data_IF_614597637917
#
_entry.id   IF_614597637917
#
_cell.length_a   1.000
_cell.length_b   1.000
_cell.length_c   1.000
_cell.angle_alpha   90.00
_cell.angle_beta   90.00
_cell.angle_gamma   90.00
#
_symmetry.space_group_name_H-M   'P 1'
#
loop_
_entity.id
_entity.type
_entity.pdbx_description
1 polymer ?
#
# COMPACT_ATOMS: atom_id res chain seq x y z
N UNK A 1 -33.18 -10.33 31.18
CA UNK A 1 -31.72 -10.03 31.29
C UNK A 1 -30.77 -10.63 32.84
N UNK A 2 -30.00 -10.72 32.97
CA UNK A 2 -29.76 -11.42 33.29
C UNK A 2 -29.50 -10.82 35.39
N UNK A 3 -29.96 -11.05 36.52
CA UNK A 3 -29.74 -10.01 37.39
C UNK A 3 -28.18 -9.79 38.07
N UNK A 4 -27.93 -8.77 36.94
CA UNK A 4 -25.81 -8.34 37.18
C UNK A 4 -26.30 -7.35 38.45
N UNK A 5 -25.86 -7.17 39.35
CA UNK A 5 -25.83 -6.59 40.48
C UNK A 5 -24.99 -5.38 40.23
N UNK A 6 -25.45 -4.18 40.83
CA UNK A 6 -25.51 -2.73 40.84
C UNK A 6 -23.37 -2.53 40.73
N UNK A 7 -23.21 -3.10 41.75
CA UNK A 7 -21.53 -3.49 42.10
C UNK A 7 -20.74 -3.75 40.65
N UNK A 8 -21.15 -4.47 39.95
CA UNK A 8 -20.49 -5.89 38.82
C UNK A 8 -20.51 -4.59 37.50
N UNK A 9 -21.81 -3.71 37.30
CA UNK A 9 -21.51 -2.84 36.42
C UNK A 9 -20.90 -1.68 36.33
N UNK A 10 -20.64 -1.04 38.10
CA UNK A 10 -20.06 0.14 38.46
C UNK A 10 -18.51 -0.55 38.39
N UNK A 11 -18.13 -2.02 38.65
CA UNK A 11 -16.86 -2.27 38.12
C UNK A 11 -16.82 -2.37 36.76
N UNK A 12 -17.12 -2.97 36.21
CA UNK A 12 -17.18 -3.26 34.51
C UNK A 12 -16.79 -1.72 33.72
N UNK A 13 -17.65 -0.50 34.27
CA UNK A 13 -17.63 0.96 33.85
C UNK A 13 -16.28 1.19 34.46
N UNK A 14 -15.87 0.83 35.46
CA UNK A 14 -14.27 1.55 35.96
C UNK A 14 -12.98 0.77 35.15
N UNK A 15 -13.27 -0.56 35.36
CA UNK A 15 -12.10 -1.37 34.26
C UNK A 15 -11.74 -0.81 32.64
N UNK A 16 -13.05 -0.77 32.22
CA UNK A 16 -13.27 0.10 30.69
C UNK A 16 -12.74 1.50 31.16
N UNK A 17 -12.80 2.46 32.41
CA UNK A 17 -12.34 3.49 31.83
C UNK A 17 -10.47 3.41 32.45
N UNK A 18 -10.39 2.61 32.65
CA UNK A 18 -9.21 1.78 33.41
C UNK A 18 -7.95 1.67 31.94
N UNK A 19 -8.70 0.75 31.34
CA UNK A 19 -7.82 0.54 30.02
C UNK A 19 -8.25 1.23 28.65
N UNK A 20 -9.04 2.20 28.51
CA UNK A 20 -9.44 3.13 27.50
C UNK A 20 -10.07 2.22 26.84
N UNK A 21 -11.07 1.24 27.12
CA UNK A 21 -12.03 0.41 26.57
C UNK A 21 -13.67 1.72 26.42
N UNK A 22 -14.40 1.12 25.64
CA UNK A 22 -15.76 1.65 25.82
C UNK A 22 -16.30 1.16 26.97
N UNK A 23 -17.27 2.74 27.60
CA UNK A 23 -17.59 2.71 29.05
C UNK A 23 -18.85 2.72 29.17
N UNK A 24 -19.26 3.66 27.52
CA UNK A 24 -21.02 3.63 27.32
C UNK A 24 -21.26 2.57 26.93
N UNK A 25 -22.75 2.11 27.16
CA UNK A 25 -23.35 1.12 26.53
C UNK A 25 -23.86 1.23 25.35
N UNK A 26 -23.00 0.84 24.46
CA UNK A 26 -23.20 1.25 22.82
C UNK A 26 -23.80 0.21 21.90
N UNK A 27 -24.43 0.32 21.43
CA UNK A 27 -25.08 -0.63 20.07
C UNK A 27 -23.70 -1.94 19.67
N UNK A 28 -24.24 -2.87 19.04
CA UNK A 28 -23.59 -3.55 18.50
C UNK A 28 -23.21 -3.41 17.10
N UNK A 29 -24.23 -2.52 16.25
CA UNK A 29 -23.96 -1.90 15.38
C UNK A 29 -22.80 -0.94 15.48
N UNK A 30 -23.13 0.16 16.57
CA UNK A 30 -21.97 1.33 16.79
C UNK A 30 -20.42 0.58 17.11
N UNK A 31 -20.66 -0.68 18.11
CA UNK A 31 -18.94 -1.20 18.04
C UNK A 31 -18.31 -1.77 16.96
N UNK A 32 -18.76 -2.01 15.60
CA UNK A 32 -18.32 -2.04 14.27
C UNK A 32 -16.88 -1.24 14.01
N UNK A 33 -17.52 0.35 14.35
CA UNK A 33 -16.59 1.56 14.53
C UNK A 33 -15.57 1.35 15.38
N UNK A 34 -15.49 0.83 16.40
CA UNK A 34 -14.15 0.72 17.12
C UNK A 34 -13.12 0.11 16.77
N UNK A 35 -13.82 -1.56 16.09
CA UNK A 35 -13.28 -2.59 15.32
C UNK A 35 -12.24 -1.95 13.97
N UNK A 36 -12.94 -1.47 13.40
CA UNK A 36 -12.64 -1.02 12.30
C UNK A 36 -11.23 0.08 12.27
N UNK A 37 -10.86 0.87 13.42
CA UNK A 37 -10.21 2.10 14.19
C UNK A 37 -8.74 0.44 14.87
N UNK A 38 -9.57 0.09 15.71
CA UNK A 38 -8.30 -1.08 16.27
C UNK A 38 -7.53 -1.83 15.18
N UNK A 39 -8.36 -2.22 14.22
CA UNK A 39 -7.75 -3.12 13.32
C UNK A 39 -7.00 -2.21 12.21
N UNK A 40 -5.90 -2.88 11.47
CA UNK A 40 -5.36 -2.27 10.40
C UNK A 40 -6.11 -2.64 9.23
N UNK A 41 -6.49 -0.92 8.17
CA UNK A 41 -7.00 -1.34 7.19
C UNK A 41 -6.43 -1.78 6.28
N UNK A 42 -7.34 -2.98 5.39
CA UNK A 42 -6.88 -4.38 4.27
C UNK A 42 -6.22 -3.03 3.13
N UNK A 43 -6.04 -2.09 2.97
CA UNK A 43 -5.62 -1.31 2.15
C UNK A 43 -3.93 -0.44 2.50
N UNK A 44 -3.47 -0.90 3.71
CA UNK A 44 -2.61 -0.61 4.08
C UNK A 44 -1.75 -1.84 4.42
N UNK A 45 -2.25 -2.90 4.58
CA UNK A 45 -1.55 -4.06 4.74
C UNK A 45 -0.49 -4.52 3.82
N UNK A 46 0.63 -4.62 4.03
CA UNK A 46 1.97 -5.07 3.23
C UNK A 46 1.49 -5.39 1.98
N UNK A 47 0.33 -6.80 2.13
CA UNK A 47 0.35 -8.30 1.34
C UNK A 47 -0.55 -7.14 0.29
N UNK A 48 -1.37 -6.43 0.43
CA UNK A 48 -2.56 -5.24 -0.45
C UNK A 48 -1.62 -4.79 -1.54
N UNK A 49 -0.81 -3.60 -0.70
CA UNK A 49 -0.17 -2.48 -1.28
C UNK A 49 1.20 -3.03 -2.09
N UNK A 50 2.31 -3.80 -1.76
CA UNK A 50 3.33 -4.02 -2.11
C UNK A 50 3.20 -5.80 -3.10
N UNK A 51 1.79 -5.91 -3.86
CA UNK A 51 1.56 -6.90 -4.52
C UNK A 51 2.41 -7.20 -5.94
N UNK A 52 3.23 -5.88 -6.60
CA UNK A 52 3.91 -5.65 -7.47
C UNK A 52 4.95 -5.75 -6.93
N UNK A 53 5.97 -6.52 -7.26
CA UNK A 53 7.65 -5.81 -7.56
C UNK A 53 7.97 -4.22 -7.77
N UNK A 54 8.82 -3.28 -7.80
CA UNK A 54 9.22 -2.08 -7.96
C UNK A 54 9.77 -2.37 -9.40
N UNK A 55 8.58 -2.92 -10.64
CA UNK A 55 9.65 -3.39 -11.76
C UNK A 55 10.43 -1.97 -12.32
N UNK A 56 10.27 -0.09 -12.07
CA UNK A 56 10.52 0.39 -12.97
C UNK A 56 12.46 0.69 -12.36
N UNK A 57 12.45 0.35 -11.40
CA UNK A 57 13.74 0.18 -10.65
C UNK A 57 14.82 -0.81 -10.40
N UNK A 58 14.36 -2.49 -10.84
CA UNK A 58 14.93 -3.12 -11.43
C UNK A 58 15.03 -2.75 -12.95
N UNK A 59 14.20 -2.17 -13.74
CA UNK A 59 14.32 -2.03 -15.01
C UNK A 59 15.34 -0.92 -15.49
N UNK A 60 15.10 0.24 -14.83
CA UNK A 60 16.30 1.10 -14.68
C UNK A 60 17.59 0.70 -14.71
N UNK A 61 17.87 -0.66 -13.11
CA UNK A 61 19.37 -1.29 -12.44
C UNK A 61 19.40 -1.68 -13.66
N UNK A 62 19.22 -2.69 -14.10
CA UNK A 62 19.61 -3.50 -15.26
C UNK A 62 19.88 -2.56 -16.61
N UNK A 63 19.03 -1.53 -17.01
CA UNK A 63 19.70 -0.78 -18.20
C UNK A 63 20.81 -0.18 -17.77
N UNK A 64 20.87 0.56 -16.86
CA UNK A 64 22.36 0.77 -16.23
C UNK A 64 23.61 -0.24 -16.20
N UNK A 65 23.33 -1.14 -15.36
CA UNK A 65 24.14 -2.57 -16.14
C UNK A 65 24.91 -2.58 -17.70
N UNK A 66 23.63 -2.79 -18.17
CA UNK A 66 23.87 -3.06 -19.58
C UNK A 66 24.78 -2.05 -19.84
N UNK A 67 24.49 -0.96 -20.01
CA UNK A 67 25.46 -0.42 -20.46
C UNK A 67 27.01 0.13 -20.03
N UNK A 68 27.18 -0.39 -18.61
CA UNK A 68 28.69 -0.61 -17.99
C UNK A 68 29.29 -1.43 -18.80
N UNK A 69 28.52 -2.78 -19.10
CA UNK A 69 29.10 -4.08 -19.75
C UNK A 69 28.78 -4.97 -18.75
N UNK A 70 28.31 -5.05 -17.28
CA UNK A 70 28.42 -5.92 -16.09
C UNK A 70 27.26 -7.03 -16.27
N UNK A 71 26.39 -6.85 -17.09
CA UNK A 71 24.99 -7.51 -17.12
C UNK A 71 24.64 -7.74 -18.56
N UNK A 72 24.64 -8.96 -19.44
CA UNK A 72 24.32 -9.16 -20.42
C UNK A 72 22.82 -10.38 -20.48
N UNK A 73 21.76 -9.99 -20.92
CA UNK A 73 20.28 -10.20 -20.58
C UNK A 73 20.14 -11.08 -22.28
N UNK A 74 20.04 -12.56 -22.31
CA UNK A 74 20.11 -12.93 -23.89
C UNK A 74 18.83 -12.25 -24.48
N UNK A 75 17.88 -12.13 -23.66
CA UNK A 75 16.56 -11.88 -24.62
C UNK A 75 16.38 -10.56 -25.20
N UNK A 76 17.21 -9.30 -24.75
CA UNK A 76 17.32 -8.11 -25.25
C UNK A 76 17.70 -7.41 -26.81
N UNK A 77 18.88 -7.63 -26.98
CA UNK A 77 19.75 -7.66 -28.40
C UNK A 77 19.03 -8.45 -29.60
N UNK A 78 17.61 -9.38 -29.30
CA UNK A 78 16.95 -9.85 -30.17
C UNK A 78 15.49 -9.01 -30.35
N UNK A 79 15.54 -8.48 -29.37
CA UNK A 79 14.23 -7.16 -29.77
C UNK A 79 14.93 -5.85 -30.27
N UNK A 80 15.96 -5.47 -29.94
CA UNK A 80 16.73 -4.20 -30.19
C UNK A 80 16.90 -4.57 -31.59
N UNK A 81 17.27 -5.62 -32.24
CA UNK A 81 17.83 -6.19 -33.81
C UNK A 81 16.37 -6.33 -34.37
N UNK A 82 14.81 -6.87 -33.62
CA UNK A 82 13.77 -6.64 -34.44
C UNK A 82 13.16 -5.64 -34.32
N UNK A 83 13.29 -4.38 -33.38
CA UNK A 83 12.84 -2.94 -33.37
C UNK A 83 13.64 -2.31 -34.97
N UNK A 84 14.84 -2.58 -35.10
CA UNK A 84 15.85 -1.49 -36.35
C UNK A 84 15.32 -2.61 -37.40
N UNK A 85 14.62 -3.92 -37.97
CA UNK A 85 14.39 -4.22 -38.64
C UNK A 85 13.41 -3.73 -39.32
N UNK A 86 11.96 -3.70 -38.19
CA UNK A 86 10.69 -3.10 -38.38
C UNK A 86 10.04 -1.52 -38.28
N UNK A 87 11.11 -0.64 -38.59
CA UNK A 87 11.44 0.25 -38.87
C UNK A 87 10.26 1.42 -37.88
N UNK A 88 9.82 1.23 -36.54
CA UNK A 88 8.69 1.05 -35.95
C UNK A 88 9.69 2.53 -35.36
N UNK A 89 9.42 3.78 -35.91
CA UNK A 89 9.93 4.98 -34.55
C UNK A 89 8.92 5.32 -33.88
N UNK A 90 8.94 5.05 -32.44
CA UNK A 90 7.67 5.37 -31.30
C UNK A 90 8.12 6.02 -30.31
N UNK A 91 7.99 7.37 -30.68
CA UNK A 91 7.96 8.43 -29.68
C UNK A 91 8.78 8.36 -28.53
N UNK A 92 9.62 8.97 -28.24
CA UNK A 92 10.11 8.43 -26.97
C UNK A 92 9.62 9.30 -26.01
N UNK A 93 8.22 8.87 -25.14
CA UNK A 93 7.58 9.79 -24.05
C UNK A 93 8.79 9.36 -23.02
N UNK A 94 9.29 10.43 -22.58
CA UNK A 94 10.30 10.82 -21.81
C UNK A 94 9.02 10.34 -20.14
N UNK A 95 9.05 9.57 -19.66
CA UNK A 95 8.58 9.90 -18.31
C UNK A 95 9.18 10.24 -17.44
N UNK A 96 9.10 11.21 -17.35
CA UNK A 96 9.73 12.12 -15.99
C UNK A 96 8.53 12.64 -15.51
N UNK A 97 8.28 11.58 -14.31
CA UNK A 97 6.82 11.96 -13.31
C UNK A 97 7.63 13.47 -12.73
N UNK A 98 6.97 14.17 -13.61
CA UNK A 98 7.02 15.67 -12.75
C UNK A 98 5.27 15.37 -12.01
N UNK A 99 5.61 15.83 -10.70
CA UNK A 99 4.10 15.86 -9.68
C UNK A 99 3.41 16.64 -10.15
N UNK A 100 2.17 16.92 -10.60
CA UNK A 100 0.88 17.88 -10.23
C UNK A 100 1.44 18.31 -9.17
N UNK A 101 2.01 18.56 -8.40
CA UNK A 101 1.62 19.57 -6.82
C UNK A 101 2.28 21.24 -6.94
N UNK A 102 2.77 21.40 -7.63
CA UNK A 102 3.40 22.78 -7.76
C UNK A 102 2.68 23.84 -9.07
N UNK A 103 1.55 23.85 -9.13
CA UNK A 103 0.86 24.82 -9.75
C UNK A 103 -0.44 25.36 -9.40
N UNK A 104 -0.25 25.70 -7.48
CA UNK A 104 -1.18 27.27 -7.40
C UNK A 104 -0.24 28.12 -6.56
N UNK A 105 0.26 29.18 -7.21
CA UNK A 105 0.71 30.54 -6.73
C UNK A 105 -0.27 31.58 -7.25
#
# INVERSE_FOLDING_TARGET
MSNVSNYALRMARLSAQIFGEVVRPTDSKSMKVVKLFSEQPIARRKEVYSWYPPHNTYYALMKKLRFLGLYSVAVWPVKDCLQDTLGFGEHFIVYGHRKPSDIIM
#
